data_IF_486355303510
#
_entry.id   IF_486355303510
#
_cell.length_a   1.000
_cell.length_b   1.000
_cell.length_c   1.000
_cell.angle_alpha   90.00
_cell.angle_beta   90.00
_cell.angle_gamma   90.00
#
_symmetry.space_group_name_H-M   'P 1'
#
loop_
_entity.id
_entity.type
_entity.pdbx_description
1 polymer ?
#
# COMPACT_ATOMS: atom_id res chain seq x y z
N UNK A 1 -3.83 16.71 -15.54
CA UNK A 1 -4.51 16.52 -14.40
C UNK A 1 -5.45 15.25 -14.17
N UNK A 2 -5.31 14.22 -13.68
CA UNK A 2 -6.31 13.08 -13.56
C UNK A 2 -7.43 13.53 -12.40
N UNK A 3 -8.57 13.05 -12.42
CA UNK A 3 -9.76 13.59 -11.56
C UNK A 3 -9.69 12.71 -10.26
N UNK A 4 -10.34 13.41 -9.44
CA UNK A 4 -10.17 13.20 -7.59
C UNK A 4 -11.04 11.62 -7.56
N UNK A 5 -10.34 10.85 -7.24
CA UNK A 5 -10.78 9.63 -6.91
C UNK A 5 -10.44 8.74 -5.94
N UNK A 6 -11.34 8.10 -5.01
CA UNK A 6 -11.05 7.00 -4.43
C UNK A 6 -11.41 5.76 -4.89
N UNK A 7 -11.00 5.05 -4.96
CA UNK A 7 -11.58 3.10 -5.52
C UNK A 7 -11.33 2.27 -4.11
N UNK A 8 -12.46 1.54 -4.10
CA UNK A 8 -12.15 -0.03 -3.13
C UNK A 8 -11.97 -0.84 -3.76
N UNK A 9 -9.89 -1.00 -3.28
CA UNK A 9 -9.33 -2.48 -3.89
C UNK A 9 -10.11 -3.51 -3.71
N UNK A 10 -10.52 -4.46 -5.30
CA UNK A 10 -10.95 -5.75 -4.98
C UNK A 10 -10.02 -6.67 -3.96
N UNK A 11 -10.34 -7.71 -3.75
CA UNK A 11 -9.96 -8.80 -3.21
C UNK A 11 -8.39 -9.03 -3.90
N UNK A 12 -6.99 -8.77 -3.20
CA UNK A 12 -5.61 -8.82 -3.38
C UNK A 12 -5.12 -9.76 -2.01
N UNK A 13 -4.13 -10.46 -2.76
CA UNK A 13 -3.29 -11.86 -2.09
C UNK A 13 -2.22 -10.91 -1.22
N UNK A 14 -2.41 -11.06 0.14
CA UNK A 14 -1.02 -10.28 1.27
C UNK A 14 -0.85 -11.55 1.50
N UNK A 15 0.23 -11.05 2.40
CA UNK A 15 0.80 -11.55 3.52
C UNK A 15 1.68 -10.77 4.59
N UNK A 16 1.10 -11.16 5.38
CA UNK A 16 2.03 -10.31 6.97
C UNK A 16 3.07 -11.39 7.50
N UNK A 17 4.23 -11.15 7.65
CA UNK A 17 5.73 -11.53 8.35
C UNK A 17 6.11 -10.93 9.81
N UNK A 18 6.16 -11.28 10.72
CA UNK A 18 6.93 -10.84 11.31
C UNK A 18 8.08 -11.53 12.31
N UNK A 19 9.16 -11.28 12.55
CA UNK A 19 10.47 -11.95 13.21
C UNK A 19 11.60 -11.67 12.91
N UNK A 20 12.51 -12.07 13.80
CA UNK A 20 14.05 -12.06 13.45
C UNK A 20 14.25 -12.53 12.34
N UNK A 21 14.15 -13.68 11.87
CA UNK A 21 14.02 -14.28 10.75
C UNK A 21 13.57 -14.05 9.71
N UNK A 22 12.19 -13.31 10.05
CA UNK A 22 11.49 -12.88 8.72
C UNK A 22 12.06 -12.29 7.28
N UNK A 23 12.95 -11.40 7.64
CA UNK A 23 13.79 -11.04 6.45
C UNK A 23 14.92 -11.86 5.90
N UNK A 24 15.85 -12.47 5.96
CA UNK A 24 16.25 -14.01 5.60
C UNK A 24 15.27 -14.80 4.81
N UNK A 25 14.19 -15.22 5.40
CA UNK A 25 13.17 -16.22 4.60
C UNK A 25 12.51 -15.55 3.29
N UNK A 26 12.25 -14.26 3.51
CA UNK A 26 11.43 -13.35 2.46
C UNK A 26 13.04 -13.29 1.48
N UNK A 27 14.05 -12.64 1.34
CA UNK A 27 14.88 -12.62 0.51
C UNK A 27 15.64 -14.90 0.21
N UNK A 28 15.17 -15.29 0.70
CA UNK A 28 15.47 -16.73 0.28
C UNK A 28 14.59 -17.12 -0.74
N UNK A 29 13.25 -16.69 -0.81
CA UNK A 29 12.04 -16.58 -2.02
C UNK A 29 12.29 -15.44 -3.03
N UNK A 30 13.49 -15.12 -3.07
CA UNK A 30 13.29 -13.88 -3.97
C UNK A 30 12.81 -12.61 -3.81
N UNK A 31 12.06 -12.08 -2.55
CA UNK A 31 11.47 -11.07 -2.27
C UNK A 31 12.68 -9.96 -2.43
N UNK A 32 12.28 -8.70 -2.70
CA UNK A 32 13.51 -7.44 -2.56
C UNK A 32 12.58 -6.82 -1.14
N UNK A 33 13.66 -6.30 -0.68
CA UNK A 33 12.97 -5.65 0.83
C UNK A 33 13.17 -4.21 0.99
N UNK A 34 12.40 -3.38 1.31
CA UNK A 34 13.17 -2.15 1.79
C UNK A 34 14.34 -2.37 2.82
N UNK A 35 14.93 -1.62 2.79
CA UNK A 35 16.40 -1.03 3.06
C UNK A 35 16.20 -0.44 4.62
N UNK A 36 15.04 0.45 5.03
CA UNK A 36 14.97 0.83 5.92
C UNK A 36 13.53 0.53 6.90
N UNK A 37 13.35 0.50 7.91
CA UNK A 37 11.83 0.41 8.39
C UNK A 37 11.35 1.59 8.11
N UNK A 38 9.95 1.43 8.25
CA UNK A 38 8.81 2.14 7.82
C UNK A 38 8.69 2.75 6.11
N UNK A 39 9.53 1.93 5.35
CA UNK A 39 9.84 2.12 3.94
C UNK A 39 8.69 0.98 3.24
N UNK A 40 8.81 1.21 1.73
CA UNK A 40 8.49 0.38 0.99
C UNK A 40 9.12 0.26 -0.41
N UNK A 41 9.23 -0.91 -0.92
CA UNK A 41 9.34 -1.31 -2.17
C UNK A 41 8.87 -2.11 -3.09
N UNK A 42 9.10 -2.22 -4.47
CA UNK A 42 8.36 -3.45 -5.64
C UNK A 42 9.33 -4.24 -5.34
N UNK A 43 9.10 -5.44 -5.41
CA UNK A 43 9.46 -6.58 -5.83
C UNK A 43 8.87 -7.07 -7.45
N UNK A 44 9.99 -7.12 -7.94
CA UNK A 44 9.38 -8.16 -9.26
C UNK A 44 9.25 -9.38 -9.46
N UNK A 45 8.26 -10.13 -10.08
CA UNK A 45 8.35 -11.14 -9.96
C UNK A 45 9.52 -11.93 -11.08
N UNK A 46 10.06 -13.18 -11.04
CA UNK A 46 11.00 -13.77 -11.52
C UNK A 46 11.15 -13.80 -13.41
N UNK A 47 9.67 -13.95 -13.14
CA UNK A 47 9.31 -14.41 -14.67
C UNK A 47 7.99 -13.74 -15.34
N UNK A 48 8.46 -11.90 -14.58
CA UNK A 48 8.00 -10.98 -15.67
C UNK A 48 6.80 -10.92 -15.47
N UNK A 49 5.85 -11.80 -14.69
CA UNK A 49 4.27 -11.13 -14.43
C UNK A 49 3.71 -10.03 -13.75
N UNK A 50 4.46 -10.18 -12.72
CA UNK A 50 3.82 -9.25 -11.73
C UNK A 50 5.18 -8.51 -10.70
N UNK A 51 3.69 -7.55 -9.71
CA UNK A 51 5.18 -6.81 -8.81
C UNK A 51 4.57 -7.25 -7.49
N UNK A 52 5.50 -6.91 -6.59
CA UNK A 52 4.48 -7.40 -5.25
C UNK A 52 5.07 -5.90 -4.25
N UNK A 53 4.15 -4.90 -3.96
CA UNK A 53 4.25 -3.84 -3.03
C UNK A 53 4.96 -4.59 -1.59
N UNK A 54 6.00 -4.61 -0.72
CA UNK A 54 6.47 -4.69 -0.02
C UNK A 54 6.46 -3.48 1.24
N UNK A 55 6.24 -3.20 2.46
CA UNK A 55 5.86 -2.75 2.86
C UNK A 55 7.29 -3.07 4.41
N UNK A 56 8.06 -2.61 4.84
CA UNK A 56 9.00 -3.14 6.31
C UNK A 56 7.94 -2.16 7.12
N UNK A 57 7.14 -2.40 7.65
CA UNK A 57 6.39 -1.92 9.09
C UNK A 57 7.28 -1.48 10.20
N UNK A 58 8.48 -2.20 10.88
CA UNK A 58 9.54 -2.08 11.80
C UNK A 58 10.66 -2.75 11.24
N UNK A 59 11.49 -3.03 12.43
CA UNK A 59 12.84 -4.05 12.03
C UNK A 59 12.61 -5.03 11.41
N UNK A 60 11.42 -6.08 11.79
CA UNK A 60 11.40 -7.13 11.92
C UNK A 60 10.16 -7.62 11.38
N UNK A 61 9.50 -7.02 11.16
CA UNK A 61 7.50 -6.70 10.30
C UNK A 61 7.74 -6.32 9.54
N UNK A 62 6.98 -7.26 8.37
CA UNK A 62 6.40 -7.03 6.70
C UNK A 62 5.43 -7.10 6.39
N UNK A 63 4.49 -6.18 5.76
CA UNK A 63 3.54 -6.42 4.74
C UNK A 63 3.77 -6.77 3.35
N UNK A 64 2.96 -7.10 2.53
CA UNK A 64 3.35 -7.86 1.15
C UNK A 64 1.92 -7.93 0.68
N UNK A 65 1.75 -6.95 -0.56
CA UNK A 65 0.44 -7.31 -1.44
C UNK A 65 0.94 -7.48 -3.09
N UNK A 66 0.54 -8.19 -3.60
CA UNK A 66 0.52 -8.54 -5.02
C UNK A 66 -0.63 -8.10 -5.73
N UNK A 67 0.03 -7.77 -6.83
CA UNK A 67 -0.93 -7.46 -7.99
C UNK A 67 -2.17 -8.35 -8.36
N UNK A 68 -3.47 -7.84 -8.71
CA UNK A 68 -4.31 -8.70 -9.03
C UNK A 68 -4.13 -10.40 -9.43
N UNK A 69 -2.92 -10.03 -10.74
CA UNK A 69 -2.94 -11.26 -11.31
C UNK A 69 -1.49 -12.25 -11.01
N UNK A 70 -1.04 -11.86 -9.89
CA UNK A 70 0.16 -12.51 -9.23
C UNK A 70 -0.27 -13.80 -8.86
N UNK A 71 0.86 -14.85 -8.48
CA UNK A 71 0.91 -15.91 -8.23
C UNK A 71 1.96 -15.87 -7.17
N UNK A 72 2.37 -15.39 -6.97
CA UNK A 72 3.82 -15.31 -5.86
C UNK A 72 3.34 -15.55 -4.44
N UNK A 73 2.70 -14.66 -4.27
CA UNK A 73 2.65 -14.80 -2.52
C UNK A 73 1.75 -16.03 -2.33
N UNK A 74 0.42 -16.58 -3.29
CA UNK A 74 0.35 -18.18 -3.59
C UNK A 74 1.17 -19.28 -3.09
N UNK A 75 1.84 -18.94 -3.99
CA UNK A 75 3.01 -20.19 -4.33
C UNK A 75 3.80 -19.69 -2.80
N UNK A 76 3.78 -19.27 -2.15
CA UNK A 76 4.71 -18.94 -0.96
C UNK A 76 4.17 -19.13 0.39
N UNK A 77 2.68 -18.66 0.46
CA UNK A 77 2.13 -18.59 1.91
C UNK A 77 2.21 -20.01 2.16
N UNK A 78 1.86 -21.08 1.92
CA UNK A 78 1.65 -22.43 2.20
C UNK A 78 3.33 -22.89 3.26
N UNK A 79 4.28 -22.25 2.86
CA UNK A 79 5.11 -22.73 3.59
C UNK A 79 5.17 -22.15 5.07
N UNK A 80 4.47 -20.77 5.23
CA UNK A 80 4.53 -20.69 6.54
C UNK A 80 3.71 -21.22 7.75
N UNK A 81 2.71 -22.36 7.32
CA UNK A 81 2.01 -22.90 7.85
C UNK A 81 3.42 -24.51 8.87
N UNK A 82 4.18 -23.94 8.30
CA UNK A 82 5.69 -24.75 9.12
C UNK A 82 6.05 -24.19 9.81
N UNK A 83 6.33 -24.63 11.06
CA UNK A 83 6.83 -24.26 12.44
C UNK A 83 8.18 -23.35 12.11
N UNK A 84 8.19 -22.18 11.80
CA UNK A 84 9.76 -21.95 11.21
C UNK A 84 10.04 -20.56 12.50
N UNK A 85 10.88 -21.39 12.87
CA UNK A 85 11.53 -20.88 14.10
C UNK A 85 12.02 -19.33 13.89
N UNK A 86 11.62 -18.80 14.35
CA UNK A 86 11.79 -17.09 14.44
C UNK A 86 10.97 -16.24 12.86
N UNK A 87 10.00 -16.75 12.49
CA UNK A 87 9.22 -16.83 11.31
C UNK A 87 7.70 -16.53 12.15
N UNK A 88 7.01 -15.47 12.06
CA UNK A 88 5.84 -15.80 12.16
C UNK A 88 4.89 -15.10 11.59
N UNK A 89 3.92 -16.07 11.10
CA UNK A 89 2.75 -15.27 10.08
C UNK A 89 2.18 -14.15 10.81
N UNK A 90 1.34 -13.13 9.77
CA UNK A 90 0.75 -12.33 10.40
C UNK A 90 -0.88 -12.17 9.58
N UNK A 91 -2.18 -12.84 10.05
CA UNK A 91 -3.28 -12.54 8.76
C UNK A 91 -3.39 -11.13 8.54
N UNK A 92 -3.52 -10.93 7.02
CA UNK A 92 -3.73 -9.52 6.23
C UNK A 92 -4.71 -10.27 5.40
N UNK A 93 -5.94 -9.55 6.07
CA UNK A 93 -7.29 -9.71 4.98
C UNK A 93 -7.48 -8.11 4.91
N UNK A 94 -6.96 -7.45 5.26
CA UNK A 94 -7.14 -5.76 5.16
C UNK A 94 -7.66 -5.37 3.88
N UNK A 95 -9.00 -4.64 4.40
CA UNK A 95 -9.74 -3.70 3.59
C UNK A 95 -8.75 -2.26 2.60
N UNK A 96 -8.56 -2.18 1.54
CA UNK A 96 -7.63 -1.72 0.54
C UNK A 96 -8.45 -0.36 -0.27
N UNK A 97 -7.77 0.49 -0.04
CA UNK A 97 -8.11 1.73 -0.98
C UNK A 97 -7.20 2.34 -1.45
N UNK A 98 -7.64 2.88 -2.70
CA UNK A 98 -6.50 3.84 -3.67
C UNK A 98 -7.41 4.99 -3.59
N UNK A 99 -6.88 5.82 -3.35
CA UNK A 99 -6.69 7.54 -3.49
C UNK A 99 -5.80 8.03 -4.48
N UNK A 100 -6.31 8.91 -5.43
CA UNK A 100 -5.56 9.56 -6.48
C UNK A 100 -6.00 10.63 -6.97
N UNK A 101 -5.15 11.37 -7.74
CA UNK A 101 -5.73 12.49 -8.50
C UNK A 101 -5.64 13.71 -7.71
N UNK A 102 -6.08 14.93 -8.63
CA UNK A 102 -6.10 16.03 -8.08
C UNK A 102 -6.80 16.56 -6.80
N UNK A 103 -6.18 17.11 -6.05
CA UNK A 103 -7.03 17.33 -4.72
C UNK A 103 -6.81 16.25 -3.51
N UNK A 104 -5.91 15.79 -3.56
CA UNK A 104 -6.05 14.24 -2.88
C UNK A 104 -5.19 15.00 -1.64
N UNK A 105 -4.25 15.83 -1.44
CA UNK A 105 -4.00 16.63 -0.48
C UNK A 105 -4.96 17.16 0.33
N UNK A 106 -5.88 18.10 -0.28
CA UNK A 106 -7.24 18.62 0.70
C UNK A 106 -7.98 17.68 1.13
N UNK A 107 -7.97 16.28 0.31
CA UNK A 107 -8.80 15.26 0.94
C UNK A 107 -8.23 14.67 2.20
N UNK A 108 -7.13 14.39 2.40
CA UNK A 108 -6.12 13.71 3.29
C UNK A 108 -6.28 15.09 4.70
N UNK A 109 -6.02 16.27 4.56
CA UNK A 109 -5.84 17.18 5.25
C UNK A 109 -7.13 17.63 6.28
N UNK A 110 -8.10 16.87 5.70
CA UNK A 110 -9.19 16.95 6.21
C UNK A 110 -9.44 15.53 7.01
N UNK A 111 -9.09 14.04 6.93
CA UNK A 111 -9.56 13.43 7.47
C UNK A 111 -8.60 12.68 8.46
N UNK A 112 -6.99 13.22 7.83
CA UNK A 112 -5.75 12.87 8.86
C UNK A 112 -5.00 13.80 9.76
N UNK A 113 -4.29 13.55 10.63
CA UNK A 113 -2.81 14.39 11.29
C UNK A 113 -2.15 14.78 10.74
N UNK A 114 -1.80 13.41 9.67
CA UNK A 114 -0.37 14.10 9.10
C UNK A 114 0.14 15.00 8.20
N UNK A 115 0.42 15.37 7.51
CA UNK A 115 1.08 16.41 6.81
C UNK A 115 1.45 15.64 5.50
N UNK A 116 0.78 14.93 4.80
CA UNK A 116 0.85 14.44 3.23
C UNK A 116 1.80 14.73 2.18
N UNK A 117 1.53 16.05 2.31
CA UNK A 117 1.97 17.09 1.29
C UNK A 117 3.62 17.66 1.81
N UNK A 118 3.82 17.06 3.37
CA UNK A 118 5.56 17.57 3.29
C UNK A 118 6.43 16.10 3.40
N UNK A 119 5.62 15.09 3.00
CA UNK A 119 6.18 14.27 2.71
C UNK A 119 7.21 13.91 1.77
N UNK A 120 8.68 13.41 2.05
CA UNK A 120 9.58 12.99 0.99
C UNK A 120 9.44 11.76 0.50
N UNK A 121 8.98 11.90 -0.72
CA UNK A 121 8.38 10.32 -1.63
C UNK A 121 10.14 9.53 -1.39
N UNK A 122 10.83 10.40 -2.08
CA UNK A 122 12.26 10.00 -1.78
C UNK A 122 12.88 8.04 -1.35
N UNK A 123 12.28 8.78 0.13
CA UNK A 123 12.73 7.77 1.38
C UNK A 123 11.45 6.48 1.04
N UNK A 124 10.66 6.46 0.44
CA UNK A 124 9.55 5.53 -0.13
C UNK A 124 8.64 5.22 1.32
N UNK A 125 8.04 6.46 1.84
CA UNK A 125 8.17 5.94 3.07
C UNK A 125 6.16 5.12 3.53
N UNK A 126 6.41 4.79 4.91
CA UNK A 126 5.14 3.74 5.22
C UNK A 126 5.05 4.46 6.10
N UNK A 127 3.63 5.01 6.46
CA UNK A 127 3.06 5.40 7.58
C UNK A 127 1.58 5.34 8.02
N UNK A 128 2.04 4.84 9.56
CA UNK A 128 1.15 3.98 9.86
C UNK A 128 0.48 4.87 10.80
N UNK A 129 -0.82 5.59 10.85
CA UNK A 129 -1.54 6.72 11.35
C UNK A 129 -2.80 6.71 11.42
N UNK A 130 -3.95 7.38 11.70
CA UNK A 130 -5.49 7.57 12.23
C UNK A 130 -5.71 8.07 11.15
N UNK A 131 -7.14 7.46 10.43
CA UNK A 131 -7.68 8.44 9.49
C UNK A 131 -9.39 8.30 10.18
N UNK A 132 -9.99 9.34 10.24
CA UNK A 132 -11.20 9.26 10.50
C UNK A 132 -11.22 8.51 12.08
N UNK A 133 -10.24 8.49 12.88
CA UNK A 133 -10.47 7.61 13.84
C UNK A 133 -10.11 5.97 13.72
N UNK A 134 -9.77 5.59 12.56
CA UNK A 134 -9.38 3.79 12.09
C UNK A 134 -7.83 3.66 11.54
N UNK A 135 -7.05 3.08 12.37
CA UNK A 135 -6.00 2.72 12.57
C UNK A 135 -5.52 2.59 11.11
N UNK A 136 -5.05 3.05 9.70
CA UNK A 136 -4.76 2.66 8.56
C UNK A 136 -2.72 2.55 8.23
N UNK A 137 -2.39 1.60 7.42
CA UNK A 137 -1.35 1.71 6.80
C UNK A 137 -1.48 2.29 5.43
N UNK A 138 -0.54 3.73 5.29
CA UNK A 138 -0.81 4.69 4.35
C UNK A 138 0.44 4.66 3.51
N UNK A 139 0.86 3.87 2.04
CA UNK A 139 1.59 3.90 1.23
C UNK A 139 1.46 5.16 0.48
N UNK A 140 2.43 6.20 -0.02
CA UNK A 140 2.43 7.18 -0.88
C UNK A 140 3.07 6.59 -2.09
N UNK A 141 2.61 6.55 -3.79
CA UNK A 141 3.18 6.40 -4.34
C UNK A 141 3.07 7.58 -5.91
N UNK A 142 4.02 7.57 -5.87
CA UNK A 142 4.30 8.19 -7.98
C UNK A 142 3.02 7.83 -9.00
N UNK A 143 2.42 8.49 -9.18
CA UNK A 143 1.46 8.01 -10.19
C UNK A 143 2.16 7.27 -11.46
N UNK A 144 1.36 5.98 -12.05
CA UNK A 144 1.90 5.45 -12.89
C UNK A 144 1.95 6.40 -14.52
N UNK A 145 1.42 7.60 -14.45
CA UNK A 145 1.24 8.40 -15.87
C UNK A 145 2.38 8.92 -15.74
N UNK A 146 3.52 8.41 -14.76
CA UNK A 146 4.75 9.41 -14.74
C UNK A 146 6.31 8.38 -15.70
N UNK A 147 5.63 7.42 -15.18
CA UNK A 147 6.74 6.36 -15.28
C UNK A 147 7.38 6.14 -17.06
N UNK A 148 6.72 7.07 -17.81
CA UNK A 148 6.62 6.30 -19.55
C UNK A 148 7.09 7.71 -20.23
N UNK A 149 7.41 9.00 -19.30
CA UNK A 149 7.60 10.31 -19.68
C UNK A 149 9.35 10.20 -19.67
N UNK A 150 9.93 10.56 -20.80
CA UNK A 150 11.46 10.83 -20.89
C UNK A 150 12.31 11.81 -19.78
N UNK A 151 12.77 11.87 -18.82
CA UNK A 151 13.09 13.09 -17.87
C UNK A 151 13.53 14.02 -18.32
N UNK A 152 12.83 15.08 -18.49
CA UNK A 152 12.89 16.41 -18.90
C UNK A 152 11.89 17.27 -18.10
N UNK A 153 12.45 18.23 -17.06
CA UNK A 153 12.24 19.36 -16.49
C UNK A 153 10.61 19.17 -15.70
N UNK A 154 10.80 18.95 -14.46
CA UNK A 154 10.48 19.96 -13.33
C UNK A 154 8.35 19.95 -12.98
N UNK A 155 7.95 19.08 -13.38
CA UNK A 155 6.68 18.67 -12.67
C UNK A 155 6.73 17.38 -11.41
N UNK A 156 5.95 17.69 -10.43
CA UNK A 156 5.63 17.13 -9.46
C UNK A 156 4.65 16.24 -9.90
N UNK A 157 5.09 14.60 -10.04
CA UNK A 157 4.01 13.66 -9.93
C UNK A 157 2.99 13.48 -8.91
N UNK A 158 1.72 13.44 -9.87
CA UNK A 158 0.17 13.46 -8.95
C UNK A 158 0.76 12.06 -8.17
N UNK A 159 0.47 12.59 -6.90
CA UNK A 159 0.84 11.32 -5.76
C UNK A 159 -0.41 10.82 -5.63
N UNK A 160 -0.62 9.60 -5.01
CA UNK A 160 -1.75 8.08 -5.08
C UNK A 160 -1.23 7.72 -4.07
N UNK A 161 -2.60 7.01 -3.54
CA UNK A 161 -1.78 6.59 -1.56
C UNK A 161 -2.83 5.69 -1.53
N UNK A 162 -2.14 4.32 -1.59
CA UNK A 162 -2.77 3.10 -1.11
C UNK A 162 -3.11 3.04 0.18
N UNK A 163 -4.22 2.67 0.69
CA UNK A 163 -4.66 3.11 2.43
C UNK A 163 -5.20 1.33 2.66
N UNK A 164 -4.47 0.76 3.95
CA UNK A 164 -5.36 -0.43 4.42
C UNK A 164 -5.67 -0.02 5.54
N UNK A 165 -6.69 -1.03 5.94
CA UNK A 165 -7.38 -0.70 7.26
C UNK A 165 -7.70 -2.43 7.50
N UNK A 166 -8.05 -2.32 8.88
CA UNK A 166 -8.63 -3.80 9.25
C UNK A 166 -9.98 -4.19 9.01
N UNK A 167 -10.05 -5.04 8.37
CA UNK A 167 -11.68 -5.69 7.23
C UNK A 167 -12.61 -5.13 7.96
N UNK A 168 -13.02 -5.24 9.02
CA UNK A 168 -13.82 -4.56 10.28
C UNK A 168 -14.33 -3.06 9.66
N UNK A 169 -13.19 -2.35 9.79
CA UNK A 169 -13.58 -0.78 9.61
C UNK A 169 -13.57 -1.05 7.91
N UNK A 170 -13.35 -1.37 7.29
CA UNK A 170 -14.01 -1.22 5.43
C UNK A 170 -14.67 -0.44 4.95
N UNK A 171 -15.83 -1.23 5.21
CA UNK A 171 -17.35 -0.32 4.86
C UNK A 171 -17.49 1.34 5.88
N UNK A 172 -17.05 1.49 6.97
CA UNK A 172 -17.05 2.81 7.49
C UNK A 172 -15.80 3.81 6.77
N UNK A 173 -14.83 2.89 6.60
CA UNK A 173 -13.67 4.07 6.44
C UNK A 173 -14.16 4.22 4.43
N UNK A 174 -14.61 3.83 3.92
CA UNK A 174 -14.80 3.83 2.88
C UNK A 174 -15.74 4.79 2.95
N UNK A 175 -16.79 4.87 3.30
CA UNK A 175 -17.70 5.60 2.89
C UNK A 175 -17.61 6.97 3.67
N UNK A 176 -16.59 7.23 4.73
CA UNK A 176 -16.18 8.37 5.33
C UNK A 176 -15.49 9.31 4.40
N UNK A 177 -14.56 8.64 3.55
CA UNK A 177 -13.55 9.03 2.67
C UNK A 177 -14.18 9.13 1.65
N UNK A 178 -15.34 8.24 1.25
CA UNK A 178 -16.38 8.49 0.06
C UNK A 178 -16.82 10.15 0.18
N UNK A 179 -17.79 10.66 1.49
CA UNK A 179 -18.00 11.44 1.50
C UNK A 179 -17.24 12.78 0.89
N UNK A 180 -16.08 12.69 1.91
CA UNK A 180 -14.75 13.79 1.98
C UNK A 180 -14.76 13.86 0.10
N UNK A 181 -13.71 12.79 -0.13
CA UNK A 181 -13.82 12.86 -1.54
C UNK A 181 -14.71 13.63 -2.57
N UNK A 182 -15.85 13.54 -2.50
CA UNK A 182 -17.44 13.76 -2.94
C UNK A 182 -17.48 15.11 -2.58
N UNK A 183 -17.14 15.52 -1.54
CA UNK A 183 -17.20 17.40 -1.27
C UNK A 183 -15.83 17.63 -1.77
N UNK A 184 -14.88 16.91 -2.35
CA UNK A 184 -14.24 17.92 -2.45
C UNK A 184 -14.10 17.55 -4.59
N UNK A 185 -15.42 17.47 -4.87
CA UNK A 185 -15.65 17.05 -6.45
C UNK A 185 -14.73 15.95 -6.82
N UNK A 186 -14.35 15.04 -6.36
CA UNK A 186 -13.91 13.82 -6.76
C UNK A 186 -15.35 12.59 -6.75
N UNK A 187 -14.84 11.31 -7.18
CA UNK A 187 -15.72 10.13 -7.34
C UNK A 187 -15.13 9.13 -6.11
N UNK A 188 -16.19 8.22 -5.88
CA UNK A 188 -16.12 7.39 -4.79
C UNK A 188 -16.42 6.42 -5.86
N UNK A 189 -15.78 5.38 -6.17
CA UNK A 189 -16.16 3.42 -7.17
C UNK A 189 -15.86 2.45 -5.60
N UNK A 190 -16.82 1.75 -5.56
CA UNK A 190 -16.63 0.36 -4.66
C UNK A 190 -16.09 -0.83 -5.32
N UNK A 191 -15.96 -1.40 -4.91
CA UNK A 191 -14.61 -2.75 -5.38
C UNK A 191 -14.82 -2.38 -6.93
N UNK A 192 -13.32 -2.39 -7.55
CA UNK A 192 -13.57 -2.81 -8.87
C UNK A 192 -12.91 -4.06 -9.01
N UNK A 193 -13.71 -4.82 -9.84
CA UNK A 193 -13.31 -6.44 -9.75
C UNK A 193 -12.04 -6.66 -10.45
#
# INVERSE_FOLDING_TARGET
>A
MSALALTRCGQRDRLGLKGPRAAEWLVARGIVLPTAPNSWTHSQESDGGGSILVARLGQVEFFLEEQADGTTLKAIAPSLNQRLQGVYPVLREDSGFHLSGEGTDAVLAQVCNVNFAALTLDSHPVIMTLMIGVAVLVVPQVGAARRGGAAGLGGAGEVEYRIWCDPTFGPYLGESLGAVVSECGGRYTGVSG
#
